data_IF_918033858422
#
_entry.id   IF_918033858422
#
_cell.length_a   1.000
_cell.length_b   1.000
_cell.length_c   1.000
_cell.angle_alpha   90.00
_cell.angle_beta   90.00
_cell.angle_gamma   90.00
#
_symmetry.space_group_name_H-M   'P 1'
#
loop_
_entity.id
_entity.type
_entity.pdbx_description
1 polymer ?
#
# COMPACT_ATOMS: atom_id res chain seq x y z
N UNK A 1 -13.52 4.80 4.63
CA UNK A 1 -12.73 3.91 5.37
C UNK A 1 -11.76 4.15 6.80
N UNK A 2 -11.36 5.37 7.23
CA UNK A 2 -10.71 5.20 8.19
C UNK A 2 -11.54 5.41 9.86
N UNK A 3 -13.00 5.95 9.98
CA UNK A 3 -13.73 5.78 10.70
C UNK A 3 -13.98 3.84 10.57
N UNK A 4 -14.32 3.41 9.54
CA UNK A 4 -14.68 1.81 9.38
C UNK A 4 -13.39 1.00 10.03
N UNK A 5 -11.97 1.36 9.96
CA UNK A 5 -10.79 1.03 10.32
C UNK A 5 -11.06 1.18 11.99
N UNK A 6 -11.34 2.03 12.23
CA UNK A 6 -11.11 2.32 13.46
C UNK A 6 -12.30 2.40 14.67
N UNK A 7 -13.83 2.08 14.05
CA UNK A 7 -14.32 1.32 14.58
C UNK A 7 -14.25 -0.32 14.42
N UNK A 8 -13.61 -1.17 13.91
CA UNK A 8 -13.43 -2.39 13.75
C UNK A 8 -14.70 -3.21 13.44
N UNK A 9 -15.55 -2.55 12.72
CA UNK A 9 -16.90 -2.59 12.16
C UNK A 9 -16.58 -3.82 10.80
N UNK A 10 -16.29 -3.45 10.45
CA UNK A 10 -16.11 -4.16 8.29
C UNK A 10 -14.05 -4.50 8.68
N UNK A 11 -13.17 -4.02 9.05
CA UNK A 11 -11.85 -4.21 8.87
C UNK A 11 -11.24 -4.54 10.36
N UNK A 12 -11.93 -5.21 11.25
CA UNK A 12 -11.06 -5.44 12.16
C UNK A 12 -9.70 -6.39 12.05
N UNK A 13 -8.68 -5.83 12.64
CA UNK A 13 -7.39 -6.54 12.65
C UNK A 13 -6.53 -6.11 11.36
N UNK A 14 -6.89 -5.12 10.59
CA UNK A 14 -6.47 -4.89 9.16
C UNK A 14 -5.99 -3.47 9.67
N UNK A 15 -4.46 -3.18 8.87
CA UNK A 15 -3.38 -1.98 9.61
C UNK A 15 -3.22 -1.41 7.85
N UNK A 16 -3.44 -0.04 8.29
CA UNK A 16 -3.34 0.81 7.07
C UNK A 16 -1.91 1.52 7.56
N UNK A 17 -1.20 1.77 6.75
CA UNK A 17 -0.01 2.91 6.72
C UNK A 17 -0.37 4.44 6.90
N UNK A 18 0.71 4.97 7.59
CA UNK A 18 0.25 6.62 7.77
C UNK A 18 0.92 7.11 6.21
N UNK A 19 -0.43 8.04 6.05
CA UNK A 19 -0.85 8.83 4.84
C UNK A 19 -0.22 9.66 4.80
N UNK A 20 1.02 10.16 4.05
CA UNK A 20 1.68 11.34 3.91
C UNK A 20 1.41 11.91 2.67
N UNK A 21 0.89 11.76 1.87
CA UNK A 21 0.68 12.05 0.73
C UNK A 21 -1.25 13.16 0.68
N UNK A 22 -1.26 13.85 -0.66
CA UNK A 22 -2.18 14.12 -0.82
C UNK A 22 -3.30 13.47 -0.96
N UNK A 23 -4.60 14.09 -1.56
CA UNK A 23 -6.26 13.39 -2.00
C UNK A 23 -5.47 12.77 -3.31
N UNK A 24 -6.13 11.38 -3.87
CA UNK A 24 -5.53 10.36 -4.78
C UNK A 24 -6.79 10.60 -5.87
N UNK A 25 -7.91 11.54 -5.68
CA UNK A 25 -8.97 11.69 -6.35
C UNK A 25 -9.08 13.02 -6.42
N UNK A 26 -9.99 13.87 -7.11
CA UNK A 26 -10.01 13.85 -8.48
C UNK A 26 -9.39 14.73 -9.01
N UNK A 27 -8.50 14.79 -10.38
CA UNK A 27 -7.91 15.14 -10.82
C UNK A 27 -8.73 15.54 -11.97
N UNK A 28 -8.01 16.87 -12.88
CA UNK A 28 -8.15 17.72 -14.00
C UNK A 28 -7.12 16.41 -14.90
N UNK A 29 -7.63 15.87 -16.10
CA UNK A 29 -6.90 15.45 -17.07
C UNK A 29 -5.42 15.67 -17.07
N UNK A 30 -4.20 15.01 -17.31
CA UNK A 30 -3.23 15.87 -17.35
C UNK A 30 -2.46 17.11 -16.64
N UNK A 31 -3.37 17.34 -15.07
CA UNK A 31 -2.84 18.46 -14.67
C UNK A 31 -2.87 17.98 -12.91
N UNK A 32 -2.36 18.50 -12.30
CA UNK A 32 -2.26 18.67 -10.71
C UNK A 32 -3.18 19.32 -10.13
N UNK A 33 -3.82 19.64 -10.71
CA UNK A 33 -5.42 20.68 -10.10
C UNK A 33 -6.28 19.76 -9.99
N UNK A 34 -6.83 19.53 -8.60
CA UNK A 34 -7.63 18.94 -8.27
C UNK A 34 -9.46 19.55 -8.85
N UNK A 35 -10.28 18.39 -9.06
CA UNK A 35 -11.67 19.04 -9.79
C UNK A 35 -11.89 20.35 -8.56
N UNK A 36 -12.35 21.44 -9.31
CA UNK A 36 -13.08 22.26 -8.66
C UNK A 36 -12.36 23.44 -8.46
N UNK A 37 -11.03 23.40 -8.50
CA UNK A 37 -9.74 24.87 -8.19
C UNK A 37 -10.62 25.76 -9.62
N UNK A 38 -10.98 25.83 -10.65
CA UNK A 38 -11.32 26.41 -11.18
C UNK A 38 -12.92 26.97 -11.69
N UNK A 39 -12.98 27.89 -11.98
CA UNK A 39 -14.57 28.43 -12.01
C UNK A 39 -15.84 27.19 -12.71
N UNK A 40 -16.52 27.52 -12.18
CA UNK A 40 -17.46 26.33 -12.28
C UNK A 40 -18.18 26.12 -13.85
N UNK A 41 -18.02 25.34 -14.44
CA UNK A 41 -19.02 25.14 -15.21
C UNK A 41 -20.65 24.64 -14.79
N UNK A 42 -21.78 25.22 -14.97
CA UNK A 42 -22.96 25.37 -14.13
C UNK A 42 -23.37 23.38 -14.89
N UNK A 43 -23.15 22.39 -13.95
CA UNK A 43 -23.81 21.29 -14.25
C UNK A 43 -23.04 20.12 -13.92
N UNK A 44 -22.13 20.20 -13.54
CA UNK A 44 -20.84 18.68 -13.47
C UNK A 44 -20.84 18.88 -11.25
N UNK A 45 -21.24 17.70 -11.35
CA UNK A 45 -21.28 17.15 -9.84
C UNK A 45 -19.92 17.38 -9.21
N UNK A 46 -20.75 18.03 -7.61
CA UNK A 46 -19.25 18.13 -6.82
C UNK A 46 -18.70 16.95 -6.59
N UNK A 47 -16.92 16.68 -6.88
CA UNK A 47 -16.54 15.59 -5.87
C UNK A 47 -15.69 16.17 -5.27
N UNK A 48 -15.57 16.59 -4.34
CA UNK A 48 -14.23 16.97 -3.19
C UNK A 48 -13.03 15.72 -3.46
N UNK A 49 -11.89 16.53 -3.63
CA UNK A 49 -10.55 15.79 -3.47
C UNK A 49 -10.60 14.75 -2.18
N UNK A 50 -10.43 13.01 -2.67
CA UNK A 50 -11.20 12.06 -1.33
C UNK A 50 -9.38 11.34 -1.44
N UNK A 51 -8.89 10.24 -0.58
CA UNK A 51 -8.10 9.30 -0.67
C UNK A 51 -8.64 7.89 -1.10
N UNK A 52 -9.12 7.53 -2.11
CA UNK A 52 -9.95 6.75 -2.67
C UNK A 52 -8.91 5.52 -2.39
N UNK A 53 -7.98 5.18 -2.68
CA UNK A 53 -7.19 4.56 -3.46
C UNK A 53 -6.15 3.85 -2.49
N UNK A 54 -6.85 2.90 -1.78
CA UNK A 54 -5.94 2.64 -0.08
C UNK A 54 -5.32 1.11 -0.29
N UNK A 55 -4.07 1.13 0.37
CA UNK A 55 -3.28 -0.29 0.89
C UNK A 55 -3.94 -0.77 2.53
N UNK A 56 -4.31 -1.72 2.13
CA UNK A 56 -4.08 -2.37 3.87
C UNK A 56 -3.87 -3.90 3.83
N UNK A 57 -3.33 -4.37 5.00
CA UNK A 57 -2.81 -5.32 5.57
C UNK A 57 -2.93 -5.89 6.48
N UNK A 58 -3.29 -7.41 6.81
CA UNK A 58 -3.50 -7.96 7.87
C UNK A 58 -2.78 -9.10 8.20
N UNK A 59 -2.54 -9.65 9.75
CA UNK A 59 -1.75 -10.30 9.60
C UNK A 59 0.35 -9.77 10.23
N UNK A 60 0.53 -10.43 10.62
CA UNK A 60 2.18 -10.56 11.46
C UNK A 60 3.19 -10.70 10.20
N UNK A 61 4.62 -10.23 10.83
CA UNK A 61 5.56 -10.12 9.25
C UNK A 61 5.59 -9.77 8.19
N UNK A 62 4.60 -8.37 8.67
CA UNK A 62 4.55 -7.30 7.42
C UNK A 62 5.03 -6.29 7.97
N UNK A 63 6.41 -5.84 7.67
CA UNK A 63 7.01 -3.95 7.58
C UNK A 63 6.27 -3.41 6.38
N UNK A 64 5.66 -2.25 6.50
CA UNK A 64 5.71 -1.33 5.61
C UNK A 64 6.96 -0.46 5.45
N UNK A 65 7.55 -0.46 4.76
CA UNK A 65 8.58 0.67 4.04
C UNK A 65 8.31 1.61 3.63
N UNK A 66 7.48 2.02 2.33
CA UNK A 66 6.80 2.88 1.71
C UNK A 66 5.51 2.64 1.46
N UNK A 67 4.53 4.01 1.66
CA UNK A 67 3.58 4.08 1.51
C UNK A 67 3.32 5.74 0.69
N UNK A 68 3.28 5.54 -0.65
CA UNK A 68 2.89 7.08 -1.65
C UNK A 68 2.06 6.84 -2.43
N UNK A 69 1.80 8.31 -3.00
CA UNK A 69 1.27 8.38 -4.42
C UNK A 69 2.12 8.84 -5.16
N UNK A 70 1.72 8.25 -6.61
CA UNK A 70 2.44 8.17 -7.61
C UNK A 70 1.95 9.68 -8.58
N UNK A 71 3.01 10.20 -9.18
CA UNK A 71 2.38 11.39 -9.84
C UNK A 71 2.24 11.58 -11.28
N UNK A 72 1.39 9.91 -12.14
CA UNK A 72 1.36 10.13 -12.97
C UNK A 72 -0.02 10.18 -13.22
N UNK A 73 -0.34 11.18 -14.54
CA UNK A 73 -1.22 12.08 -14.66
C UNK A 73 -2.70 11.22 -15.76
N UNK A 74 -2.23 10.22 -15.88
CA UNK A 74 -2.83 9.44 -17.33
C UNK A 74 -4.55 9.12 -17.15
N UNK A 75 -4.69 9.29 -15.88
CA UNK A 75 -6.15 8.98 -14.99
C UNK A 75 -6.52 10.26 -14.38
N UNK A 76 -7.49 10.42 -13.92
CA UNK A 76 -8.39 11.64 -12.34
C UNK A 76 -7.88 11.04 -11.51
N UNK A 77 -7.58 9.64 -11.49
CA UNK A 77 -6.76 9.45 -10.21
C UNK A 77 -4.94 9.20 -10.31
N UNK A 78 -4.32 9.51 -9.14
CA UNK A 78 -2.94 9.43 -8.87
C UNK A 78 -3.02 7.69 -8.27
N UNK A 79 -1.80 7.22 -8.79
CA UNK A 79 -2.02 5.80 -8.53
C UNK A 79 -1.39 5.54 -6.95
N UNK A 80 -1.25 4.49 -6.19
CA UNK A 80 -0.81 4.73 -5.29
C UNK A 80 0.14 3.10 -4.64
N UNK A 81 1.27 3.27 -4.39
CA UNK A 81 2.14 2.40 -3.93
C UNK A 81 1.85 1.82 -2.60
N UNK A 82 2.71 0.75 -2.07
CA UNK A 82 2.83 0.11 -1.02
C UNK A 82 4.17 -0.75 -1.14
N UNK A 83 5.34 -0.68 0.03
CA UNK A 83 6.24 -1.53 -0.55
C UNK A 83 6.27 -2.33 1.10
N UNK A 84 6.45 -3.52 0.74
CA UNK A 84 6.55 -4.25 2.31
C UNK A 84 7.54 -5.07 2.60
N UNK A 85 8.60 -5.15 3.76
CA UNK A 85 9.34 -5.91 4.25
C UNK A 85 8.34 -6.91 4.52
N UNK A 86 8.88 -8.36 4.08
CA UNK A 86 8.02 -9.93 4.43
C UNK A 86 8.88 -10.80 4.99
N UNK A 87 8.76 -11.17 6.14
CA UNK A 87 9.21 -12.29 6.91
C UNK A 87 8.88 -13.58 6.38
N UNK A 88 9.47 -14.67 5.63
CA UNK A 88 9.07 -15.55 4.62
C UNK A 88 10.00 -16.62 5.73
N UNK A 89 9.09 -18.45 5.95
CA UNK A 89 9.76 -19.57 6.67
C UNK A 89 9.97 -20.26 5.71
N UNK A 90 10.83 -20.64 5.39
CA UNK A 90 11.13 -21.69 4.28
C UNK A 90 10.82 -22.62 4.99
N UNK A 91 9.94 -23.68 4.41
CA UNK A 91 10.21 -25.28 4.97
C UNK A 91 10.87 -26.19 3.57
N UNK A 92 12.20 -25.98 4.19
CA UNK A 92 12.83 -27.50 3.02
C UNK A 92 12.50 -28.46 2.96
N UNK A 93 12.07 -29.55 2.13
CA UNK A 93 12.08 -30.52 2.16
C UNK A 93 12.71 -31.88 1.47
N UNK A 94 13.78 -30.89 0.87
CA UNK A 94 14.81 -31.39 0.04
C UNK A 94 16.10 -30.77 0.42
N UNK A 95 17.25 -31.87 0.48
CA UNK A 95 18.75 -30.74 0.59
C UNK A 95 18.99 -30.27 -0.77
N UNK A 96 18.56 -30.44 -2.05
CA UNK A 96 18.90 -30.59 -3.04
C UNK A 96 18.32 -28.70 -3.47
N UNK A 97 17.66 -27.75 -2.77
CA UNK A 97 17.28 -26.93 -2.67
C UNK A 97 18.26 -25.37 -1.98
N UNK A 98 18.64 -25.95 -1.16
CA UNK A 98 19.52 -24.96 -0.32
C UNK A 98 20.44 -24.55 -0.54
N UNK A 99 21.25 -24.95 -1.92
CA UNK A 99 22.06 -24.20 -2.30
C UNK A 99 21.04 -22.57 -3.66
N UNK A 100 19.97 -23.21 -4.16
CA UNK A 100 19.21 -22.70 -4.80
C UNK A 100 18.77 -21.23 -4.03
N UNK A 101 18.96 -21.32 -3.09
CA UNK A 101 18.02 -20.03 -2.27
C UNK A 101 19.30 -19.19 -1.57
N UNK A 102 20.17 -19.67 -1.35
CA UNK A 102 21.40 -19.33 -0.62
C UNK A 102 22.52 -18.69 -1.86
N UNK A 103 21.92 -18.53 -2.53
CA UNK A 103 23.26 -17.42 -3.71
C UNK A 103 23.68 -16.13 -2.60
N UNK A 104 24.84 -16.10 -2.71
CA UNK A 104 25.74 -15.46 -1.83
C UNK A 104 24.93 -13.65 -2.27
N UNK A 105 24.08 -13.24 -3.15
CA UNK A 105 23.22 -12.33 -3.27
C UNK A 105 22.42 -11.71 -2.14
N UNK A 106 22.20 -12.55 -1.46
CA UNK A 106 21.04 -12.73 -0.72
C UNK A 106 21.26 -12.33 1.28
N UNK A 107 22.51 -13.61 1.36
CA UNK A 107 23.33 -12.78 3.00
C UNK A 107 23.55 -12.02 3.45
N UNK A 108 24.22 -10.85 2.44
CA UNK A 108 24.66 -9.22 2.64
C UNK A 108 23.82 -8.32 3.01
N UNK A 109 22.02 -8.60 2.49
CA UNK A 109 21.26 -8.02 2.93
C UNK A 109 20.51 -8.15 4.60
N UNK A 110 20.61 -9.31 4.72
CA UNK A 110 19.90 -9.86 5.52
C UNK A 110 20.67 -9.66 7.31
N UNK A 111 21.71 -9.09 7.31
CA UNK A 111 22.18 -9.23 8.44
C UNK A 111 22.49 -7.79 9.01
N UNK A 112 21.91 -7.11 7.89
CA UNK A 112 21.83 -5.51 8.58
C UNK A 112 20.38 -5.19 9.18
N UNK A 113 19.26 -5.86 8.73
CA UNK A 113 17.68 -5.70 8.95
C UNK A 113 16.90 -6.69 10.14
N UNK A 114 17.77 -7.78 10.65
CA UNK A 114 17.23 -8.94 11.71
C UNK A 114 17.50 -8.21 12.90
N UNK A 115 17.92 -6.86 13.52
CA UNK A 115 17.60 -6.76 14.80
C UNK A 115 16.44 -6.18 15.51
N UNK A 116 15.30 -5.73 14.55
CA UNK A 116 14.15 -5.89 15.06
C UNK A 116 12.85 -7.14 14.85
N UNK A 117 12.46 -7.49 16.13
CA UNK A 117 11.48 -8.78 16.34
C UNK A 117 10.74 -8.68 15.15
N UNK A 118 10.51 -9.73 14.49
CA UNK A 118 8.96 -9.87 13.89
C UNK A 118 8.32 -10.70 14.03
N UNK A 119 6.99 -11.00 14.94
CA UNK A 119 6.20 -11.98 15.71
C UNK A 119 5.65 -12.26 14.08
N UNK A 120 5.92 -13.55 14.17
CA UNK A 120 4.95 -14.51 13.51
C UNK A 120 4.26 -14.54 12.41
N UNK A 121 3.26 -15.45 11.81
CA UNK A 121 3.30 -16.63 10.41
C UNK A 121 2.04 -15.62 9.61
N UNK A 122 1.63 -15.97 8.53
CA UNK A 122 0.77 -15.92 7.23
C UNK A 122 0.18 -14.14 7.20
N UNK A 123 0.92 -13.42 6.35
CA UNK A 123 0.65 -11.94 5.71
C UNK A 123 -0.44 -11.83 4.84
N UNK A 124 -1.72 -11.34 4.56
CA UNK A 124 -2.41 -11.34 3.52
C UNK A 124 -2.64 -9.54 3.21
N UNK A 125 -2.66 -9.47 2.37
CA UNK A 125 -2.98 -8.39 1.23
C UNK A 125 -4.07 -8.15 0.71
N UNK A 126 -5.03 -6.83 1.09
CA UNK A 126 -5.67 -6.56 -0.14
C UNK A 126 -5.61 -4.72 -0.42
N UNK A 127 -5.79 -4.88 -2.11
CA UNK A 127 -5.53 -3.30 -2.80
C UNK A 127 -6.80 -3.58 -2.65
N UNK A 128 -7.66 -2.43 -2.30
CA UNK A 128 -8.93 -2.10 -2.29
C UNK A 128 -9.12 -0.39 -3.35
N UNK A 129 -8.81 -1.45 -4.70
CA UNK A 129 -9.09 0.03 -5.90
C UNK A 129 -10.24 -0.66 -6.31
N UNK A 130 -10.50 1.05 -5.76
CA UNK A 130 -12.24 1.20 -6.11
C UNK A 130 -12.02 2.12 -7.55
N UNK A 131 -12.27 1.15 -8.57
CA UNK A 131 -12.47 1.79 -10.02
C UNK A 131 -14.24 1.71 -10.25
N UNK A 132 -15.02 2.63 -10.37
CA UNK A 132 -16.00 3.00 -11.01
C UNK A 132 -16.41 4.26 -11.33
#
# INVERSE_FOLDING_TARGET
LRMELKEDQVFEGWCEGSIKFGPTYKYYPNSDDYYGRLEFKKGEKKRAPAWCDRIIWRGEGLKQQEYERVESKLSDHRPVKAIFISQVKVKLKSQALQNFFLSERYENTTNKYLEDDFPCKNAKFALQVRDL
#
